data_IF_581388478557
#
_entry.id   IF_581388478557
#
_cell.length_a   1.000
_cell.length_b   1.000
_cell.length_c   1.000
_cell.angle_alpha   90.00
_cell.angle_beta   90.00
_cell.angle_gamma   90.00
#
_symmetry.space_group_name_H-M   'P 1'
#
loop_
_entity.id
_entity.type
_entity.pdbx_description
1 polymer ?
#
# COMPACT_ATOMS: atom_id res chain seq x y z
N UNK A 1 29.42 28.84 7.33
CA UNK A 1 29.08 27.72 7.24
C UNK A 1 28.26 27.02 8.26
N UNK A 2 26.69 26.97 7.54
CA UNK A 2 25.67 26.56 7.84
C UNK A 2 25.04 26.60 7.00
N UNK A 3 23.90 28.07 6.55
CA UNK A 3 22.70 27.88 6.44
C UNK A 3 21.76 28.32 5.03
N UNK A 4 22.46 27.78 4.11
CA UNK A 4 21.95 28.50 2.61
C UNK A 4 21.43 26.77 1.81
N UNK A 5 21.62 25.79 2.56
CA UNK A 5 21.08 24.09 1.80
C UNK A 5 19.31 24.15 2.15
N UNK A 6 18.65 24.47 3.58
CA UNK A 6 17.68 23.79 3.94
C UNK A 6 16.48 24.62 3.15
N UNK A 7 17.00 26.41 2.78
CA UNK A 7 15.84 26.93 1.90
C UNK A 7 15.63 26.84 0.85
N UNK A 8 16.60 26.24 -0.33
CA UNK A 8 16.56 25.90 -1.48
C UNK A 8 16.16 24.88 -2.01
N UNK A 9 16.07 23.29 -1.00
CA UNK A 9 16.27 22.55 -1.62
C UNK A 9 13.94 22.38 -0.92
N UNK A 10 13.93 22.76 -0.12
CA UNK A 10 12.40 22.52 0.37
C UNK A 10 11.34 22.88 -0.41
N UNK A 11 11.42 24.26 -1.10
CA UNK A 11 11.21 24.88 -2.17
C UNK A 11 10.75 24.77 -3.23
N UNK A 12 12.06 24.11 -4.13
CA UNK A 12 12.25 23.44 -5.48
C UNK A 12 11.14 22.26 -5.07
N UNK A 13 11.22 21.42 -4.11
CA UNK A 13 10.13 20.16 -4.20
C UNK A 13 8.69 20.47 -4.09
N UNK A 14 8.66 21.75 -3.76
CA UNK A 14 6.34 22.23 -3.49
C UNK A 14 6.40 23.04 -4.53
N UNK A 15 7.37 23.46 -5.77
CA UNK A 15 6.85 24.49 -6.53
C UNK A 15 6.68 23.94 -7.85
N UNK A 16 6.81 22.90 -8.44
CA UNK A 16 6.43 22.47 -9.67
C UNK A 16 5.26 21.98 -9.94
N UNK A 17 4.43 22.49 -11.18
CA UNK A 17 2.98 22.83 -11.49
C UNK A 17 3.23 20.91 -11.67
N UNK A 18 2.05 20.69 -10.88
CA UNK A 18 0.97 19.33 -11.14
C UNK A 18 1.38 18.01 -10.00
N UNK A 19 0.82 18.29 -8.87
CA UNK A 19 -0.18 17.28 -7.68
C UNK A 19 0.91 15.95 -7.29
N UNK A 20 2.54 15.80 -7.80
CA UNK A 20 2.76 14.32 -7.14
C UNK A 20 1.65 13.80 -6.10
N UNK A 21 2.11 14.48 -5.27
CA UNK A 21 1.10 13.92 -4.11
C UNK A 21 -0.83 13.74 -4.60
N UNK A 22 -1.43 14.16 -5.20
CA UNK A 22 -2.04 13.74 -5.52
C UNK A 22 -2.17 12.46 -6.24
N UNK A 23 -1.06 12.32 -7.36
CA UNK A 23 -1.11 11.11 -7.90
C UNK A 23 -0.29 9.88 -6.96
N UNK A 24 0.73 10.18 -6.20
CA UNK A 24 0.49 8.90 -4.82
C UNK A 24 -0.39 8.81 -4.32
N UNK A 25 -1.29 9.85 -4.30
CA UNK A 25 -2.18 9.57 -3.21
C UNK A 25 -3.75 8.55 -3.80
N UNK A 26 -3.98 9.20 -5.22
CA UNK A 26 -4.88 8.11 -6.01
C UNK A 26 -3.70 6.79 -6.21
N UNK A 27 -2.18 6.84 -6.06
CA UNK A 27 -1.86 5.19 -6.49
C UNK A 27 -1.87 4.79 -4.94
N UNK A 28 -1.52 4.99 -3.88
CA UNK A 28 -1.84 4.72 -2.69
C UNK A 28 -3.44 4.01 -2.55
N UNK A 29 -4.32 4.77 -2.61
CA UNK A 29 -5.62 4.53 -2.58
C UNK A 29 -6.08 3.63 -3.82
N UNK A 30 -5.76 3.23 -5.02
CA UNK A 30 -5.95 1.91 -5.66
C UNK A 30 -5.05 1.05 -5.41
N UNK A 31 -3.52 0.63 -4.67
CA UNK A 31 -2.87 -0.13 -4.13
C UNK A 31 -3.56 -0.43 -3.01
N UNK A 32 -4.44 0.64 -1.88
CA UNK A 32 -4.84 -0.39 -1.18
C UNK A 32 -6.61 -0.71 -1.16
N UNK A 33 -7.12 -0.21 -2.19
CA UNK A 33 -8.36 -0.64 -3.10
C UNK A 33 -8.23 -2.59 -3.68
N UNK A 34 -6.84 -2.33 -4.28
CA UNK A 34 -6.07 -4.05 -4.68
C UNK A 34 -6.34 -4.77 -3.58
N UNK A 35 -5.39 -4.30 -2.64
CA UNK A 35 -5.40 -5.63 -1.20
C UNK A 35 -6.56 -5.84 -0.53
N UNK A 36 -7.29 -4.91 -0.18
CA UNK A 36 -9.00 -4.83 0.49
C UNK A 36 -9.33 -5.73 -0.91
N UNK A 37 -10.04 -5.75 -2.32
CA UNK A 37 -10.21 -7.16 -2.84
C UNK A 37 -9.48 -8.04 -2.93
N UNK A 38 -8.69 -8.24 -2.54
CA UNK A 38 -7.50 -9.35 -2.68
C UNK A 38 -8.00 -10.11 -1.69
N UNK A 39 -8.28 -9.02 -0.28
CA UNK A 39 -8.12 -9.63 0.73
C UNK A 39 -9.71 -10.58 0.76
N UNK A 40 -11.09 -9.20 0.17
CA UNK A 40 -12.49 -9.79 0.51
C UNK A 40 -12.62 -10.82 -0.36
N UNK A 41 -11.90 -11.19 -1.73
CA UNK A 41 -12.21 -11.77 -2.92
C UNK A 41 -11.55 -12.68 -3.36
N UNK A 42 -10.03 -12.77 -3.13
CA UNK A 42 -9.20 -13.78 -3.42
C UNK A 42 -9.24 -14.88 -2.13
N UNK A 43 -8.80 -14.13 -0.91
CA UNK A 43 -9.13 -15.15 0.60
C UNK A 43 -10.19 -16.11 0.80
N UNK A 44 -11.77 -15.69 0.16
CA UNK A 44 -12.33 -16.72 0.00
C UNK A 44 -12.33 -17.77 -0.95
N UNK A 45 -12.30 -17.18 -1.99
CA UNK A 45 -11.60 -18.32 -3.37
C UNK A 45 -10.59 -19.01 -2.82
N UNK A 46 -9.08 -18.65 -1.84
CA UNK A 46 -8.11 -19.31 -1.44
C UNK A 46 -8.21 -20.22 -0.33
N UNK A 47 -9.41 -20.38 0.70
CA UNK A 47 -9.70 -20.64 1.65
C UNK A 47 -9.24 -22.46 1.41
N UNK A 48 -10.31 -22.41 0.28
CA UNK A 48 -10.58 -24.21 -0.03
C UNK A 48 -8.82 -24.57 -0.71
N UNK A 49 -8.33 -23.95 -1.21
CA UNK A 49 -7.18 -24.09 -1.60
C UNK A 49 -6.21 -24.44 -0.65
N UNK A 50 -5.97 -23.29 0.35
CA UNK A 50 -5.17 -23.56 1.80
C UNK A 50 -5.17 -24.65 1.90
N UNK A 51 -4.12 -25.94 2.34
CA UNK A 51 -4.01 -27.18 3.10
C UNK A 51 -3.96 -26.81 4.63
N UNK A 52 -4.36 -25.87 5.05
CA UNK A 52 -4.03 -25.39 6.54
C UNK A 52 -5.67 -25.42 7.16
N UNK A 53 -7.00 -25.26 6.21
CA UNK A 53 -8.03 -25.75 6.71
C UNK A 53 -7.85 -27.55 7.11
N UNK A 54 -7.05 -28.34 6.48
CA UNK A 54 -7.05 -29.67 7.44
C UNK A 54 -6.62 -29.13 8.86
N UNK A 55 -7.21 -28.84 9.90
CA UNK A 55 -6.60 -29.13 10.99
C UNK A 55 -6.90 -30.46 11.24
N UNK A 56 -6.11 -31.43 11.38
CA UNK A 56 -6.16 -32.78 11.75
C UNK A 56 -6.21 -32.29 13.02
N UNK A 57 -6.93 -32.12 13.56
CA UNK A 57 -7.38 -32.76 15.17
C UNK A 57 -7.81 -34.01 15.34
N UNK A 58 -6.69 -34.77 15.07
CA UNK A 58 -6.61 -36.31 15.43
C UNK A 58 -5.74 -36.21 16.88
N UNK A 59 -6.01 -35.23 17.70
CA UNK A 59 -6.01 -35.30 19.00
C UNK A 59 -6.97 -35.93 19.87
N UNK A 60 -7.50 -37.19 19.71
CA UNK A 60 -7.74 -38.06 20.49
C UNK A 60 -8.82 -39.79 20.23
#
# INVERSE_FOLDING_TARGET
MGDERDGMYGWIWRNLPGNAWVKALISLVLVMAVVYVLFQFVFPWAEPLLPFNDVTVDNQ
#
